data_IF_702038326427
#
_entry.id   IF_702038326427
#
_cell.length_a   1.000
_cell.length_b   1.000
_cell.length_c   1.000
_cell.angle_alpha   90.00
_cell.angle_beta   90.00
_cell.angle_gamma   90.00
#
_symmetry.space_group_name_H-M   'P 1'
#
loop_
_entity.id
_entity.type
_entity.pdbx_description
1 polymer ?
#
# COMPACT_ATOMS: atom_id res chain seq x y z
N UNK A 1 -30.31 35.98 27.04
CA UNK A 1 -31.37 34.46 26.10
C UNK A 1 -29.65 34.55 25.29
N UNK A 2 -29.27 33.33 25.71
CA UNK A 2 -28.07 32.45 25.14
C UNK A 2 -28.06 31.84 23.53
N UNK A 3 -27.42 32.48 22.49
CA UNK A 3 -26.68 30.86 21.90
C UNK A 3 -25.62 31.03 21.70
N UNK A 4 -24.90 30.26 22.37
CA UNK A 4 -22.86 30.50 21.85
C UNK A 4 -23.38 29.22 21.00
N UNK A 5 -23.20 30.00 19.39
CA UNK A 5 -22.46 28.75 18.80
C UNK A 5 -21.01 27.99 18.80
N UNK A 6 -20.44 27.48 19.75
CA UNK A 6 -19.56 26.69 19.30
C UNK A 6 -19.98 25.48 18.19
N UNK A 7 -19.59 26.37 17.21
CA UNK A 7 -19.13 25.62 16.17
C UNK A 7 -18.13 24.58 16.07
N UNK A 8 -18.13 23.55 16.19
CA UNK A 8 -17.14 22.00 16.91
C UNK A 8 -16.77 21.91 15.62
N UNK A 9 -15.33 22.19 15.41
CA UNK A 9 -15.21 21.97 13.90
C UNK A 9 -14.54 20.80 14.08
N UNK A 10 -15.18 19.83 13.11
CA UNK A 10 -15.32 18.77 12.87
C UNK A 10 -14.27 18.75 12.05
N UNK A 11 -12.86 18.95 12.24
CA UNK A 11 -11.27 18.39 11.43
C UNK A 11 -11.68 17.00 10.91
N UNK A 12 -12.49 16.71 9.91
CA UNK A 12 -12.43 16.01 8.72
C UNK A 12 -11.40 15.30 8.92
N UNK A 13 -11.21 14.06 9.56
CA UNK A 13 -10.36 12.90 9.72
C UNK A 13 -10.17 12.51 8.36
N UNK A 14 -10.08 12.52 7.01
CA UNK A 14 -10.08 12.02 6.16
C UNK A 14 -8.30 12.48 5.85
N UNK A 15 -7.07 12.47 6.24
CA UNK A 15 -6.25 12.84 5.74
C UNK A 15 -5.37 11.43 6.63
N UNK A 16 -5.95 10.82 7.91
CA UNK A 16 -5.48 9.97 8.33
C UNK A 16 -5.50 8.60 7.57
N UNK A 17 -6.74 8.19 7.18
CA UNK A 17 -7.03 7.00 6.40
C UNK A 17 -6.00 6.73 5.14
N UNK A 18 -5.64 7.60 4.48
CA UNK A 18 -4.71 7.80 3.02
C UNK A 18 -2.83 7.96 3.67
N UNK A 19 -2.92 8.08 4.78
CA UNK A 19 -1.46 7.96 5.60
C UNK A 19 -1.38 6.61 5.90
N UNK A 20 -2.56 6.05 6.56
CA UNK A 20 -2.34 4.30 7.07
C UNK A 20 -2.26 3.56 6.02
N UNK A 21 -2.83 3.60 4.54
CA UNK A 21 -2.53 2.47 3.83
C UNK A 21 -1.52 3.02 2.90
N UNK A 22 -0.60 4.38 2.90
CA UNK A 22 0.23 4.29 2.38
C UNK A 22 1.52 3.36 3.04
N UNK A 23 1.54 3.45 4.71
CA UNK A 23 2.13 3.02 5.76
C UNK A 23 2.16 1.24 5.67
N UNK A 24 1.00 0.68 5.37
CA UNK A 24 0.52 -0.17 4.85
C UNK A 24 1.00 -0.82 3.88
N UNK A 25 1.47 -0.40 2.79
CA UNK A 25 1.75 -0.79 1.65
C UNK A 25 3.22 -0.98 1.80
N UNK A 26 4.11 0.17 2.28
CA UNK A 26 5.19 -0.02 2.67
C UNK A 26 5.45 -1.18 3.45
N UNK A 27 4.66 -1.56 4.32
CA UNK A 27 5.15 -3.12 5.21
C UNK A 27 5.05 -3.88 4.37
N UNK A 28 3.92 -3.99 3.37
CA UNK A 28 3.59 -5.58 2.62
C UNK A 28 4.71 -5.35 1.79
N UNK A 29 5.58 -4.10 1.21
CA UNK A 29 6.38 -4.58 0.58
C UNK A 29 7.60 -5.05 0.65
N UNK A 30 8.23 -4.62 2.03
CA UNK A 30 9.10 -5.12 2.26
C UNK A 30 9.35 -6.55 3.23
N UNK A 31 7.86 -6.82 3.48
CA UNK A 31 7.95 -8.43 3.59
C UNK A 31 7.75 -9.64 2.67
N UNK A 32 7.79 -8.87 1.59
CA UNK A 32 7.59 -9.40 0.05
C UNK A 32 9.01 -9.11 -0.51
N UNK A 33 9.95 -8.66 0.06
CA UNK A 33 11.52 -8.37 -0.12
C UNK A 33 12.30 -9.24 0.33
N UNK A 34 11.79 -9.41 1.78
CA UNK A 34 12.11 -10.50 3.03
C UNK A 34 12.09 -11.92 1.97
N UNK A 35 10.83 -12.01 1.95
CA UNK A 35 10.35 -13.24 1.57
C UNK A 35 11.15 -13.38 0.05
N UNK A 36 11.26 -13.03 -0.62
CA UNK A 36 12.11 -13.37 -1.70
C UNK A 36 13.52 -13.98 -1.50
N UNK A 37 14.45 -13.06 -0.32
CA UNK A 37 15.76 -12.69 0.13
C UNK A 37 15.61 -14.67 0.83
N UNK A 38 14.64 -14.20 1.65
CA UNK A 38 14.59 -15.74 2.38
C UNK A 38 14.57 -16.77 1.40
N UNK A 39 13.71 -16.93 0.70
CA UNK A 39 13.60 -18.09 -1.06
C UNK A 39 14.70 -18.05 -1.70
N UNK A 40 15.73 -16.90 -2.08
CA UNK A 40 17.04 -17.21 -2.30
C UNK A 40 17.66 -18.01 -1.44
N UNK A 41 18.02 -17.81 -0.06
CA UNK A 41 18.80 -18.41 0.49
C UNK A 41 18.54 -19.72 0.89
N UNK A 42 16.97 -20.19 1.06
CA UNK A 42 16.96 -21.19 1.24
C UNK A 42 16.91 -22.47 -0.41
N UNK A 43 16.57 -21.61 -1.07
CA UNK A 43 16.73 -22.46 -2.42
C UNK A 43 18.57 -22.97 -2.57
N UNK A 44 19.48 -22.15 -2.17
CA UNK A 44 20.64 -22.31 -1.82
C UNK A 44 21.45 -23.33 -0.94
N UNK A 45 20.81 -23.31 0.03
CA UNK A 45 20.74 -24.55 1.02
C UNK A 45 20.37 -25.62 0.86
N UNK A 46 19.08 -25.41 0.26
CA UNK A 46 18.16 -27.08 -0.44
C UNK A 46 19.53 -27.85 -1.62
N UNK A 47 20.28 -26.98 -2.10
CA UNK A 47 20.92 -27.40 -3.39
C UNK A 47 22.21 -28.18 -2.81
N UNK A 48 22.76 -27.00 -2.20
CA UNK A 48 23.87 -27.39 -0.89
C UNK A 48 23.28 -29.07 -0.44
N UNK A 49 22.22 -29.15 0.31
CA UNK A 49 21.77 -30.85 1.03
C UNK A 49 21.25 -31.56 -0.33
N UNK A 50 21.13 -31.22 -1.02
CA UNK A 50 20.58 -32.88 -2.04
C UNK A 50 22.20 -32.66 -2.77
N UNK A 51 22.90 -32.15 -2.93
CA UNK A 51 24.32 -32.36 -3.56
C UNK A 51 25.52 -33.57 -2.36
N UNK A 52 24.88 -32.63 -1.19
CA UNK A 52 25.87 -33.86 0.15
C UNK A 52 25.43 -34.82 0.08
N UNK A 53 23.97 -34.78 -0.53
CA UNK A 53 23.72 -36.83 -0.59
C UNK A 53 24.03 -37.20 -1.30
N UNK A 54 24.57 -36.99 -2.64
CA UNK A 54 25.10 -37.39 -3.79
C UNK A 54 23.88 -37.26 -4.90
N UNK A 55 23.06 -36.54 -4.81
CA UNK A 55 22.28 -36.11 -6.15
C UNK A 55 23.55 -34.85 -7.06
N UNK A 56 23.18 -35.48 -8.46
CA UNK A 56 24.21 -34.17 -9.16
C UNK A 56 23.11 -32.65 -9.17
N UNK A 57 23.97 -31.95 -9.14
CA UNK A 57 23.20 -30.19 -8.72
C UNK A 57 22.53 -30.00 -10.15
N UNK A 58 22.30 -30.58 -11.45
CA UNK A 58 22.13 -30.25 -12.31
C UNK A 58 20.85 -30.73 -12.61
N UNK A 59 20.83 -31.79 -12.06
CA UNK A 59 19.13 -32.66 -11.59
C UNK A 59 18.25 -32.13 -10.84
N UNK A 60 18.67 -31.34 -9.47
CA UNK A 60 18.24 -31.06 -8.15
C UNK A 60 18.05 -29.52 -8.70
N UNK A 61 18.76 -28.84 -9.69
CA UNK A 61 17.98 -27.56 -9.96
C UNK A 61 17.34 -26.97 -11.37
N UNK A 62 17.26 -28.44 -12.30
CA UNK A 62 16.36 -28.81 -13.05
C UNK A 62 15.23 -28.95 -12.37
N UNK A 63 15.11 -29.90 -11.12
CA UNK A 63 13.52 -29.94 -10.39
C UNK A 63 13.26 -28.62 -9.32
N UNK A 64 14.25 -28.56 -8.93
CA UNK A 64 13.54 -27.75 -7.34
C UNK A 64 13.50 -25.98 -7.91
N UNK A 65 14.45 -25.72 -9.36
CA UNK A 65 13.79 -24.23 -9.72
C UNK A 65 12.54 -23.76 -10.19
N UNK A 66 11.77 -25.05 -11.33
CA UNK A 66 10.40 -24.87 -11.37
C UNK A 66 9.45 -25.05 -10.62
N UNK A 67 9.68 -25.87 -9.51
CA UNK A 67 8.93 -26.64 -8.88
C UNK A 67 8.69 -25.47 -7.36
N UNK A 68 9.85 -25.28 -6.68
CA UNK A 68 9.78 -24.70 -5.46
C UNK A 68 10.19 -22.94 -5.96
N UNK A 69 11.26 -22.88 -6.74
CA UNK A 69 11.64 -21.47 -6.77
C UNK A 69 10.49 -20.44 -7.43
N UNK A 70 10.66 -20.94 -8.61
CA UNK A 70 9.59 -20.02 -10.05
C UNK A 70 8.06 -19.49 -9.01
N UNK A 71 7.62 -20.54 -8.13
CA UNK A 71 6.29 -19.85 -7.87
C UNK A 71 6.36 -19.52 -6.25
N UNK A 72 7.67 -19.55 -5.47
CA UNK A 72 7.67 -18.73 -4.47
C UNK A 72 8.00 -17.37 -5.15
N UNK A 73 9.00 -16.76 -6.01
CA UNK A 73 9.31 -15.67 -6.69
C UNK A 73 8.31 -15.05 -6.83
N UNK A 74 7.52 -15.59 -8.02
CA UNK A 74 5.72 -15.43 -8.70
C UNK A 74 4.73 -15.27 -7.66
N UNK A 75 4.94 -15.95 -6.59
CA UNK A 75 3.90 -15.18 -5.53
C UNK A 75 4.09 -14.17 -4.47
N UNK A 76 5.91 -13.80 -4.50
CA UNK A 76 6.50 -13.03 -3.93
C UNK A 76 5.85 -11.72 -4.48
N UNK A 77 6.22 -11.73 -5.22
CA UNK A 77 6.09 -10.63 -6.44
C UNK A 77 4.54 -10.37 -6.95
N UNK A 78 3.66 -11.01 -7.21
CA UNK A 78 2.43 -10.99 -7.76
C UNK A 78 1.33 -10.98 -6.68
N UNK A 79 1.53 -11.47 -5.61
CA UNK A 79 0.87 -11.54 -4.17
C UNK A 79 1.24 -10.23 -3.78
N UNK A 80 2.27 -10.57 -3.18
CA UNK A 80 2.64 -9.34 -2.27
C UNK A 80 3.05 -7.78 -2.70
N UNK A 81 3.97 -7.85 -3.71
CA UNK A 81 4.07 -6.61 -4.87
C UNK A 81 2.11 -6.24 -5.43
N UNK A 82 1.37 -7.25 -5.69
CA UNK A 82 0.46 -6.53 -6.30
C UNK A 82 -0.42 -5.83 -4.71
N UNK A 83 -0.68 -6.28 -3.50
CA UNK A 83 -1.09 -6.18 -2.80
C UNK A 83 -0.74 -4.55 -2.53
N UNK A 84 0.76 -4.43 -2.30
CA UNK A 84 1.44 -3.06 -2.18
C UNK A 84 0.98 -2.15 -2.95
N UNK A 85 0.72 -2.53 -4.19
CA UNK A 85 0.34 -1.21 -5.59
C UNK A 85 -0.88 -0.87 -5.22
N UNK A 86 -2.13 -2.13 -5.04
CA UNK A 86 -3.26 -1.71 -4.73
C UNK A 86 -3.22 -0.73 -3.19
N UNK A 87 -2.98 -0.99 -2.40
CA UNK A 87 -2.88 0.14 -1.22
C UNK A 87 -2.37 1.08 -1.60
N UNK A 88 -1.09 1.06 -1.82
CA UNK A 88 -0.46 2.38 -2.64
C UNK A 88 -1.05 3.26 -3.30
N UNK A 89 -1.96 2.81 -4.53
CA UNK A 89 -2.94 3.15 -5.55
C UNK A 89 -4.25 3.62 -4.80
N UNK A 90 -4.62 3.11 -3.47
CA UNK A 90 -6.42 3.31 -3.17
C UNK A 90 -5.45 4.39 -1.81
N UNK A 91 -4.72 4.82 -1.55
CA UNK A 91 -4.14 5.61 -1.24
C UNK A 91 -3.93 7.03 -1.99
N UNK A 92 -3.70 6.92 -3.23
CA UNK A 92 -3.33 7.81 -3.91
C UNK A 92 -4.90 8.36 -4.39
N UNK A 93 -5.48 7.78 -4.65
CA UNK A 93 -6.94 7.93 -5.24
C UNK A 93 -7.46 9.17 -4.27
N UNK A 94 -7.69 8.25 -2.67
CA UNK A 94 -8.24 8.81 -1.86
C UNK A 94 -7.99 10.08 -1.22
N UNK A 95 -6.48 10.56 -1.30
CA UNK A 95 -6.05 11.82 -1.75
C UNK A 95 -6.49 13.03 -2.57
N UNK A 96 -6.65 12.42 -3.95
CA UNK A 96 -7.23 13.18 -4.77
C UNK A 96 -8.83 13.54 -4.68
N UNK A 97 -9.35 12.30 -4.29
CA UNK A 97 -10.39 12.57 -3.93
C UNK A 97 -11.38 13.63 -3.21
N UNK A 98 -10.51 13.31 -2.42
CA UNK A 98 -10.56 14.63 -0.77
C UNK A 98 -10.14 15.59 -1.21
N UNK A 99 -9.27 15.89 -2.34
CA UNK A 99 -8.49 17.24 -2.63
C UNK A 99 -9.66 18.53 -3.47
N UNK A 100 -10.22 17.18 -3.91
CA UNK A 100 -11.35 17.93 -4.92
C UNK A 100 -12.43 18.11 -4.17
N UNK A 101 -13.24 17.30 -3.20
CA UNK A 101 -13.99 18.09 -2.22
C UNK A 101 -14.18 19.26 -1.16
N UNK A 102 -12.31 19.38 -1.02
CA UNK A 102 -12.37 20.53 -0.12
C UNK A 102 -12.19 21.50 -1.31
N UNK A 103 -11.85 21.32 -2.39
CA UNK A 103 -12.31 23.01 -3.16
C UNK A 103 -13.66 22.77 -3.60
N UNK A 104 -14.39 22.30 -3.94
CA UNK A 104 -15.78 22.25 -3.95
C UNK A 104 -16.61 23.20 -2.69
N UNK A 105 -15.81 22.51 -1.49
CA UNK A 105 -16.69 23.09 -0.03
C UNK A 105 -16.05 24.26 -0.16
N UNK A 106 -14.87 24.87 -0.48
CA UNK A 106 -14.18 26.42 0.06
C UNK A 106 -14.75 27.36 -1.09
N UNK A 107 -15.49 26.80 -2.28
CA UNK A 107 -15.54 27.50 -3.25
C UNK A 107 -17.14 28.32 -2.75
N UNK A 108 -17.75 27.19 -2.10
CA UNK A 108 -19.36 27.12 -1.94
C UNK A 108 -19.35 28.35 -0.65
N UNK A 109 -18.87 27.92 0.29
CA UNK A 109 -18.46 28.89 0.97
C UNK A 109 -17.93 30.46 0.90
N UNK A 110 -17.18 30.49 -0.11
CA UNK A 110 -16.65 31.87 -0.69
C UNK A 110 -17.85 32.51 -1.76
N UNK A 111 -18.72 32.04 -2.34
CA UNK A 111 -19.67 32.48 -2.89
C UNK A 111 -20.94 32.91 -1.85
N UNK A 112 -21.50 32.16 -0.62
CA UNK A 112 -22.25 32.71 0.12
C UNK A 112 -21.76 33.96 0.93
N UNK A 113 -20.23 34.06 1.38
CA UNK A 113 -19.82 35.47 1.74
C UNK A 113 -19.78 36.40 0.66
N UNK A 114 -19.75 36.42 -0.57
CA UNK A 114 -19.97 37.56 -1.37
C UNK A 114 -21.19 37.88 -1.57
N UNK A 115 -22.53 37.50 -1.05
CA UNK A 115 -23.75 37.46 -1.09
C UNK A 115 -24.47 38.30 0.04
N UNK A 116 -23.94 37.96 1.02
CA UNK A 116 -23.99 38.64 2.42
C UNK A 116 -23.34 39.86 2.27
N UNK A 117 -22.40 40.09 1.65
CA UNK A 117 -22.08 41.92 1.61
C UNK A 117 -22.75 43.02 0.45
N UNK A 118 -23.17 42.07 -0.27
CA UNK A 118 -24.15 42.55 -0.90
C UNK A 118 -25.51 43.70 -1.05
N UNK A 119 -25.89 42.94 0.60
CA UNK A 119 -27.30 43.35 1.33
C UNK A 119 -26.91 44.13 1.56
N UNK A 120 -26.28 44.58 2.52
CA UNK A 120 -25.90 45.71 3.79
C UNK A 120 -25.72 47.46 2.71
#
# INVERSE_FOLDING_TARGET
MEIKEKSTSEKSKRVTSSIVLYVAGIIVAIVGIALLVTNILYFKSLISQYVSQGYSSATVMKQLLPSQFLPSVFNSIGVYGGISVLLIGAGIINKKVTKVSEIDENVEISEIQETEQTEQ
#
